data_IF_478692189795
#
_entry.id   IF_478692189795
#
_cell.length_a   1.000
_cell.length_b   1.000
_cell.length_c   1.000
_cell.angle_alpha   90.00
_cell.angle_beta   90.00
_cell.angle_gamma   90.00
#
_symmetry.space_group_name_H-M   'P 1'
#
loop_
_entity.id
_entity.type
_entity.pdbx_description
1 polymer ?
#
# COMPACT_ATOMS: atom_id res chain seq x y z
N UNK A 1 -3.96 20.91 22.59
CA UNK A 1 -4.09 21.45 20.97
C UNK A 1 -4.82 19.59 20.34
N UNK A 2 -5.72 19.65 20.09
CA UNK A 2 -6.80 18.82 18.84
C UNK A 2 -6.36 18.02 18.25
N UNK A 3 -6.88 16.92 18.25
CA UNK A 3 -5.70 15.70 17.55
C UNK A 3 -5.16 15.91 16.08
N UNK A 4 -4.58 16.67 16.01
CA UNK A 4 -3.74 16.42 14.16
C UNK A 4 -3.49 15.22 13.81
N UNK A 5 -3.52 14.01 12.81
CA UNK A 5 -2.63 12.95 12.32
C UNK A 5 -1.68 13.46 11.56
N UNK A 6 -0.94 12.83 11.20
CA UNK A 6 -0.05 13.33 10.57
C UNK A 6 -0.43 12.13 8.78
N UNK A 7 -0.56 12.68 8.35
CA UNK A 7 -0.72 11.39 6.66
C UNK A 7 0.61 12.10 5.97
N UNK A 8 1.10 10.86 4.79
CA UNK A 8 2.07 10.91 4.19
C UNK A 8 1.49 10.98 2.89
N UNK A 9 1.84 11.31 1.92
CA UNK A 9 1.92 11.25 0.33
C UNK A 9 3.06 11.11 -0.33
N UNK A 10 2.61 10.44 -1.21
CA UNK A 10 4.25 9.28 -1.56
C UNK A 10 4.56 10.04 -3.10
N UNK A 11 5.51 10.82 -3.68
CA UNK A 11 5.85 11.31 -4.91
C UNK A 11 6.83 11.23 -4.99
N UNK A 12 7.32 9.70 -6.73
CA UNK A 12 8.19 9.43 -6.71
C UNK A 12 8.84 8.74 -5.42
N UNK A 13 10.00 8.94 -4.45
CA UNK A 13 10.86 8.54 -3.51
C UNK A 13 10.55 9.40 -2.75
N UNK A 14 10.39 10.19 -2.58
CA UNK A 14 9.69 11.25 -1.41
C UNK A 14 8.76 11.17 -1.01
N UNK A 15 7.56 12.01 -0.11
CA UNK A 15 6.98 11.90 0.75
C UNK A 15 6.70 13.52 1.22
N UNK A 16 5.17 13.62 0.74
CA UNK A 16 4.80 15.21 1.61
C UNK A 16 3.69 14.90 2.75
N UNK A 17 4.26 15.38 4.14
CA UNK A 17 3.29 15.23 4.67
C UNK A 17 2.12 16.13 5.09
N UNK A 18 1.17 15.66 5.62
CA UNK A 18 0.13 16.56 5.51
C UNK A 18 -0.65 16.64 6.99
N UNK A 19 -0.36 17.04 8.12
CA UNK A 19 -1.59 17.35 8.68
C UNK A 19 -2.49 17.58 9.04
N UNK A 20 -4.02 16.76 9.23
CA UNK A 20 -5.36 16.84 9.22
C UNK A 20 -5.97 16.54 10.53
N UNK A 21 -7.43 16.58 10.47
CA UNK A 21 -8.17 16.06 11.64
C UNK A 21 -8.18 14.77 11.56
N UNK A 22 -8.75 13.93 12.54
CA UNK A 22 -9.27 12.18 12.27
C UNK A 22 -10.35 12.24 11.28
N UNK A 23 -11.15 13.23 11.07
CA UNK A 23 -11.76 13.03 9.48
C UNK A 23 -11.66 13.13 8.46
N UNK A 24 -10.24 13.59 8.48
CA UNK A 24 -9.70 14.13 7.09
C UNK A 24 -10.04 15.68 6.87
N UNK A 25 -10.32 16.34 7.92
CA UNK A 25 -11.24 18.08 7.22
C UNK A 25 -9.22 18.68 7.78
N UNK A 26 -9.56 20.06 7.69
CA UNK A 26 -8.52 21.21 7.61
C UNK A 26 -7.17 20.83 7.68
N UNK A 27 -6.67 19.67 6.48
CA UNK A 27 -5.62 19.49 5.74
C UNK A 27 -4.92 20.81 5.82
N UNK A 28 -3.50 20.33 6.09
CA UNK A 28 -2.08 21.65 6.31
C UNK A 28 -0.94 20.74 5.60
N UNK A 29 -0.43 21.41 4.68
CA UNK A 29 0.89 20.63 3.69
C UNK A 29 2.03 21.45 4.76
N UNK A 30 2.89 20.68 5.31
CA UNK A 30 4.63 20.73 5.28
C UNK A 30 5.42 21.20 3.93
N UNK A 31 6.00 22.55 3.95
CA UNK A 31 6.34 23.28 2.98
C UNK A 31 7.98 22.51 2.68
N UNK A 32 8.54 22.00 3.57
CA UNK A 32 9.76 22.02 3.65
C UNK A 32 10.09 20.70 2.66
N UNK A 33 8.66 20.12 2.88
CA UNK A 33 8.98 18.64 1.86
C UNK A 33 8.72 18.73 0.11
N UNK A 34 7.79 20.15 0.35
CA UNK A 34 8.09 20.64 -1.47
C UNK A 34 9.93 20.93 -1.60
N UNK A 35 10.37 21.50 -1.02
CA UNK A 35 11.52 22.07 -1.07
C UNK A 35 12.83 21.32 -1.52
N UNK A 36 12.32 20.38 -0.20
CA UNK A 36 13.05 18.64 -0.43
C UNK A 36 13.08 18.69 -1.87
N UNK A 37 12.13 18.37 -2.79
CA UNK A 37 11.62 17.34 -4.35
C UNK A 37 12.43 18.36 -4.39
N UNK A 38 12.20 19.87 -4.81
CA UNK A 38 12.55 20.68 -5.57
C UNK A 38 14.55 21.10 -5.12
N UNK A 39 14.91 20.99 -4.47
CA UNK A 39 15.80 21.34 -4.13
C UNK A 39 16.66 20.42 -3.39
N UNK A 40 16.98 19.01 -3.93
CA UNK A 40 16.88 18.05 -2.72
C UNK A 40 18.40 18.45 -2.37
N UNK A 41 19.36 19.11 -2.53
CA UNK A 41 20.88 19.26 -2.24
C UNK A 41 20.97 20.42 -1.60
N UNK A 42 19.76 21.42 -1.77
CA UNK A 42 20.28 23.37 -1.39
C UNK A 42 19.06 23.40 -0.37
N UNK A 43 18.00 22.52 -0.50
CA UNK A 43 16.74 22.74 0.14
C UNK A 43 16.80 23.98 1.59
N UNK A 44 17.71 23.74 2.81
CA UNK A 44 18.17 24.24 3.82
C UNK A 44 18.70 25.38 3.75
N UNK A 45 19.08 25.42 2.70
CA UNK A 45 19.84 26.99 3.02
C UNK A 45 19.12 28.06 1.99
N UNK A 46 17.77 27.25 0.97
CA UNK A 46 16.54 28.29 0.61
C UNK A 46 15.98 28.22 1.50
N UNK A 47 15.52 27.41 2.36
CA UNK A 47 14.54 27.51 2.97
C UNK A 47 13.98 28.78 3.89
N UNK A 48 14.93 29.42 4.27
CA UNK A 48 14.43 31.18 5.12
C UNK A 48 14.21 32.38 3.82
N UNK A 49 14.81 32.13 2.81
CA UNK A 49 14.45 32.66 1.67
C UNK A 49 13.03 32.75 1.02
N UNK A 50 13.00 31.41 0.85
CA UNK A 50 11.69 31.00 -0.22
C UNK A 50 10.61 30.86 1.23
N UNK A 51 10.78 30.74 2.17
CA UNK A 51 9.66 30.87 3.15
C UNK A 51 8.89 32.65 3.97
N UNK A 52 10.47 33.36 3.70
CA UNK A 52 10.63 34.74 3.97
C UNK A 52 9.66 35.29 2.71
N UNK A 53 9.24 35.06 1.84
CA UNK A 53 8.91 36.04 0.33
C UNK A 53 7.03 35.41 0.81
N UNK A 54 7.02 34.24 1.29
CA UNK A 54 5.67 33.91 1.11
C UNK A 54 4.67 33.91 2.24
N UNK A 55 5.83 34.38 3.85
CA UNK A 55 5.58 34.55 4.88
C UNK A 55 4.03 35.83 5.44
N UNK A 56 4.14 36.38 4.30
CA UNK A 56 3.55 37.70 4.38
C UNK A 56 1.97 37.59 3.88
N UNK A 57 2.00 36.84 3.20
CA UNK A 57 0.81 35.92 2.53
C UNK A 57 0.10 34.60 2.95
N UNK A 58 0.87 34.03 3.36
CA UNK A 58 0.25 32.84 4.26
C UNK A 58 0.09 32.99 5.71
N UNK A 59 -1.11 32.52 5.93
CA UNK A 59 -1.64 32.19 7.90
C UNK A 59 -0.29 31.53 8.36
N UNK A 60 0.66 31.96 9.53
CA UNK A 60 1.64 31.47 9.98
C UNK A 60 1.43 30.17 10.80
N UNK A 61 1.45 29.35 10.31
CA UNK A 61 0.82 27.66 11.40
C UNK A 61 1.93 26.72 11.14
N UNK A 62 2.41 27.21 12.88
CA UNK A 62 3.76 26.48 12.88
C UNK A 62 3.49 25.14 13.97
N UNK A 63 3.98 23.61 14.00
CA UNK A 63 4.11 22.92 14.43
C UNK A 63 5.09 22.58 15.04
N UNK A 64 5.18 21.96 16.08
CA UNK A 64 6.38 21.55 16.95
C UNK A 64 5.89 20.00 16.43
N UNK A 65 6.58 19.24 15.85
CA UNK A 65 7.21 17.87 15.66
C UNK A 65 7.61 17.16 17.33
N UNK A 66 6.62 16.16 18.03
CA UNK A 66 7.39 15.87 19.31
C UNK A 66 8.05 14.02 18.76
N UNK A 67 7.18 14.05 17.55
CA UNK A 67 7.98 12.31 17.55
C UNK A 67 9.70 11.61 17.92
N UNK A 68 10.58 12.79 17.97
CA UNK A 68 11.91 12.58 18.08
C UNK A 68 12.94 13.41 19.01
N UNK A 69 11.78 14.19 20.12
CA UNK A 69 12.48 14.34 21.06
C UNK A 69 13.79 15.85 20.62
N UNK A 70 13.33 16.11 19.03
CA UNK A 70 13.84 17.13 18.81
C UNK A 70 12.65 18.51 18.91
N UNK A 71 12.58 19.54 19.19
CA UNK A 71 11.55 20.63 18.23
C UNK A 71 12.38 21.09 17.09
N UNK A 72 11.59 20.59 15.98
CA UNK A 72 11.95 20.90 14.28
C UNK A 72 10.85 21.82 14.20
N UNK A 73 10.79 23.40 14.11
CA UNK A 73 9.93 24.81 13.52
C UNK A 73 9.70 23.47 11.92
N UNK A 74 8.74 23.63 12.11
CA UNK A 74 7.93 23.15 10.95
C UNK A 74 6.96 24.12 10.26
N UNK A 75 6.96 24.71 8.85
CA UNK A 75 6.56 25.67 8.09
C UNK A 75 5.00 24.70 6.94
N UNK A 76 3.87 25.44 7.70
CA UNK A 76 2.31 24.76 7.20
C UNK A 76 1.75 25.65 6.26
N UNK A 77 0.85 25.13 5.62
CA UNK A 77 0.46 25.81 4.43
C UNK A 77 -1.19 25.16 4.34
N UNK A 78 -2.34 25.42 3.94
CA UNK A 78 -3.27 25.28 3.57
C UNK A 78 -3.25 25.03 2.21
N UNK A 79 -3.92 24.58 1.45
CA UNK A 79 -3.90 24.03 0.12
C UNK A 79 -3.81 24.96 -1.14
N UNK A 80 -4.39 25.88 -0.98
CA UNK A 80 -4.12 27.53 -1.82
C UNK A 80 -2.90 27.92 -1.09
N UNK A 81 -2.36 28.26 -0.29
CA UNK A 81 -1.16 28.30 0.28
C UNK A 81 0.34 27.74 -0.27
N UNK A 82 -0.04 25.95 -0.02
CA UNK A 82 0.80 25.91 -0.85
C UNK A 82 1.23 25.69 -2.16
N UNK A 83 0.08 25.95 -3.04
CA UNK A 83 0.20 26.22 -4.26
C UNK A 83 0.44 27.60 -4.99
N UNK A 84 0.30 28.48 -4.28
CA UNK A 84 1.05 29.46 -4.75
C UNK A 84 2.84 29.37 -3.89
N UNK A 85 3.21 28.83 -2.99
CA UNK A 85 3.99 28.60 -2.28
C UNK A 85 5.23 27.69 -3.63
N UNK A 86 4.66 26.87 -3.88
CA UNK A 86 5.32 25.86 -5.34
C UNK A 86 5.54 26.67 -6.45
N UNK A 87 4.20 27.62 -6.84
CA UNK A 87 4.84 28.77 -8.01
C UNK A 87 5.70 29.60 -7.73
N UNK A 88 5.87 30.07 -6.57
CA UNK A 88 7.53 31.24 -5.75
C UNK A 88 8.40 29.76 -6.42
N UNK A 89 8.43 28.59 -6.41
CA UNK A 89 9.70 27.81 -6.55
C UNK A 89 9.66 27.65 -8.07
N UNK A 90 9.06 28.65 -9.30
CA UNK A 90 9.80 28.01 -10.62
C UNK A 90 11.06 28.62 -10.83
N UNK A 91 11.70 29.01 -10.10
CA UNK A 91 13.37 29.00 -10.27
C UNK A 91 13.71 27.73 -10.01
N UNK A 92 12.98 26.45 -9.91
CA UNK A 92 13.68 25.19 -9.74
C UNK A 92 14.51 25.09 -11.14
N UNK A 93 15.76 23.87 -11.21
CA UNK A 93 16.34 23.74 -11.98
C UNK A 93 15.98 22.60 -13.02
N UNK A 94 14.92 21.73 -12.08
CA UNK A 94 14.46 21.01 -13.18
C UNK A 94 13.32 20.97 -13.67
N UNK A 95 12.87 21.60 -14.54
CA UNK A 95 11.98 22.21 -15.23
C UNK A 95 10.63 21.05 -15.52
N UNK A 96 11.35 19.58 -15.60
CA UNK A 96 9.94 18.52 -15.69
C UNK A 96 9.52 17.96 -13.85
N UNK A 97 10.33 18.11 -13.31
CA UNK A 97 10.29 17.43 -12.09
C UNK A 97 9.24 19.05 -11.54
N UNK A 98 9.73 20.22 -11.51
CA UNK A 98 8.13 21.45 -11.44
C UNK A 98 7.29 21.08 -11.78
N UNK A 99 7.00 20.86 -13.21
CA UNK A 99 5.45 20.61 -13.71
C UNK A 99 4.96 19.32 -13.30
N UNK A 100 5.76 18.46 -13.31
CA UNK A 100 5.56 16.86 -12.59
C UNK A 100 4.65 17.22 -11.13
N UNK A 101 5.21 17.71 -10.08
CA UNK A 101 4.81 18.39 -8.91
C UNK A 101 3.92 19.09 -8.70
N UNK A 102 3.83 20.06 -9.42
CA UNK A 102 2.88 21.16 -9.57
C UNK A 102 1.24 20.02 -9.81
N UNK A 103 1.67 19.46 -10.96
CA UNK A 103 0.65 18.43 -11.18
C UNK A 103 -0.01 17.36 -10.54
N UNK A 104 1.01 17.07 -9.26
CA UNK A 104 0.89 16.12 -8.39
C UNK A 104 -0.24 16.26 -7.29
N UNK A 105 0.41 17.96 -6.95
CA UNK A 105 0.28 18.82 -5.54
C UNK A 105 -1.51 19.44 -5.66
N UNK A 106 -1.52 19.55 -7.03
CA UNK A 106 -2.90 20.05 -7.04
C UNK A 106 -4.09 18.88 -7.42
N UNK A 107 -4.13 18.22 -8.09
CA UNK A 107 -4.32 17.17 -8.29
C UNK A 107 -4.89 15.47 -7.76
N UNK A 108 -4.20 15.70 -6.05
CA UNK A 108 -4.00 14.71 -5.93
C UNK A 108 -3.73 14.72 -4.39
N UNK A 109 -2.86 16.44 -3.57
CA UNK A 109 -2.47 16.34 -2.42
C UNK A 109 -3.90 17.67 -1.55
N UNK A 110 -4.16 18.43 -2.88
CA UNK A 110 -5.00 19.46 -2.76
C UNK A 110 -6.44 18.76 -2.86
N UNK A 111 -6.67 18.48 -4.01
CA UNK A 111 -7.71 17.73 -4.08
C UNK A 111 -8.38 17.03 -2.82
N UNK A 112 -7.61 16.26 -2.29
CA UNK A 112 -8.38 15.45 -1.16
C UNK A 112 -8.58 16.21 -0.23
N UNK A 113 -7.16 17.35 0.08
CA UNK A 113 -7.82 18.39 1.28
C UNK A 113 -9.11 18.70 0.97
N UNK A 114 -9.45 19.72 -0.14
CA UNK A 114 -10.63 20.54 0.00
C UNK A 114 -11.82 19.37 -0.45
N UNK A 115 -11.54 17.95 -0.60
CA UNK A 115 -12.91 17.25 -0.87
C UNK A 115 -13.17 16.21 0.86
N UNK A 116 -12.25 16.89 1.97
CA UNK A 116 -12.28 16.74 3.02
C UNK A 116 -11.77 15.28 3.60
N UNK A 117 -10.84 14.53 2.95
CA UNK A 117 -10.56 12.98 2.62
C UNK A 117 -8.87 12.87 2.94
N UNK A 118 -8.42 14.23 3.12
CA UNK A 118 -7.17 14.53 3.73
C UNK A 118 -5.97 13.21 4.32
N UNK A 119 -6.66 12.70 5.36
CA UNK A 119 -6.37 11.43 5.55
C UNK A 119 -6.47 9.96 4.78
N UNK A 120 -6.77 10.30 3.57
CA UNK A 120 -6.97 9.30 2.50
C UNK A 120 -4.95 8.73 2.01
N UNK A 121 -4.45 10.10 2.07
CA UNK A 121 -2.94 10.09 1.44
C UNK A 121 -2.13 8.65 1.09
N UNK A 122 -1.50 7.90 1.63
CA UNK A 122 -1.05 6.55 0.99
C UNK A 122 -1.77 6.10 0.18
N UNK A 123 -3.05 5.87 0.16
CA UNK A 123 -4.08 5.66 -0.89
C UNK A 123 -3.39 5.97 -2.40
N UNK A 124 -3.42 7.52 -2.32
CA UNK A 124 -2.67 7.82 -3.44
C UNK A 124 -1.96 7.42 -4.31
N UNK A 125 -0.81 6.49 -4.00
CA UNK A 125 0.22 6.28 -4.19
C UNK A 125 0.13 4.71 -5.09
N UNK A 126 -1.21 3.95 -4.69
CA UNK A 126 -2.00 3.10 -5.29
C UNK A 126 -2.33 3.13 -6.45
N UNK A 127 -2.72 4.75 -7.02
CA UNK A 127 -3.20 5.19 -8.16
C UNK A 127 -1.96 5.51 -9.07
N UNK A 128 -0.77 5.80 -8.69
CA UNK A 128 -0.07 5.66 -9.41
C UNK A 128 0.70 4.43 -9.98
N UNK A 129 0.57 3.34 -8.93
CA UNK A 129 1.12 1.82 -9.15
C UNK A 129 0.45 1.18 -10.17
N UNK A 130 -1.60 1.79 -10.14
CA UNK A 130 -1.87 1.39 -11.47
C UNK A 130 -2.27 1.94 -12.77
N UNK A 131 -1.51 3.52 -13.19
CA UNK A 131 -1.34 3.93 -14.22
C UNK A 131 0.45 3.29 -14.93
N UNK A 132 0.93 3.00 -14.10
CA UNK A 132 2.28 2.17 -14.35
C UNK A 132 1.85 0.50 -14.31
N UNK A 133 1.25 0.01 -14.16
CA UNK A 133 0.35 -1.40 -14.20
C UNK A 133 -0.38 -1.28 -15.97
N UNK A 134 -1.07 0.01 -15.68
CA UNK A 134 -2.19 0.12 -16.83
C UNK A 134 -1.23 -0.09 -18.20
N UNK A 135 -0.35 0.96 -18.29
CA UNK A 135 0.89 0.99 -19.07
C UNK A 135 1.57 -0.77 -19.86
N UNK A 136 1.71 -1.32 -18.29
CA UNK A 136 2.61 -2.84 -18.67
C UNK A 136 1.60 -3.53 -19.31
N UNK A 137 0.00 -3.37 -18.79
CA UNK A 137 -0.84 -4.37 -19.22
C UNK A 137 -1.33 -3.47 -20.69
N UNK A 138 -1.04 -2.49 -21.01
CA UNK A 138 -1.06 -2.07 -22.62
C UNK A 138 0.10 -2.74 -23.40
N UNK A 139 1.24 -2.95 -22.74
CA UNK A 139 2.57 -3.25 -23.59
C UNK A 139 2.51 -4.36 -24.16
N UNK A 140 2.06 -5.37 -23.23
CA UNK A 140 1.94 -7.08 -22.98
C UNK A 140 0.63 -7.37 -23.85
N UNK A 141 -0.28 -6.42 -24.33
CA UNK A 141 -1.54 -6.64 -24.99
C UNK A 141 -2.63 -7.29 -23.78
N UNK A 142 -2.64 -7.10 -23.03
CA UNK A 142 -3.46 -7.36 -21.65
C UNK A 142 -4.55 -6.51 -20.87
N UNK A 143 -4.64 -5.67 -21.27
CA UNK A 143 -5.26 -4.07 -20.94
C UNK A 143 -6.53 -4.77 -20.68
N UNK A 144 -7.28 -5.11 -22.31
CA UNK A 144 -8.48 -4.70 -22.11
C UNK A 144 -9.12 -6.86 -21.60
N UNK A 145 -8.09 -7.41 -21.29
CA UNK A 145 -8.59 -8.45 -20.27
C UNK A 145 -9.08 -8.55 -19.12
N UNK A 146 -10.31 -8.95 -18.90
CA UNK A 146 -10.75 -9.33 -17.63
C UNK A 146 -10.70 -10.52 -16.93
N UNK A 147 -10.25 -10.49 -15.91
CA UNK A 147 -9.77 -11.84 -15.12
C UNK A 147 -9.56 -11.86 -13.74
N UNK A 148 -10.07 -12.45 -12.82
CA UNK A 148 -10.11 -12.97 -11.51
C UNK A 148 -8.93 -12.82 -10.79
N UNK A 149 -8.81 -12.48 -9.72
CA UNK A 149 -7.42 -12.31 -8.82
C UNK A 149 -7.02 -13.55 -8.59
N UNK A 150 -7.75 -14.59 -8.61
CA UNK A 150 -7.36 -16.06 -8.92
C UNK A 150 -6.29 -16.03 -9.75
N UNK A 151 -6.91 -15.56 -11.06
CA UNK A 151 -6.10 -16.43 -12.77
C UNK A 151 -4.64 -15.01 -12.06
N UNK A 152 -5.12 -13.90 -11.70
CA UNK A 152 -3.98 -13.37 -11.85
C UNK A 152 -2.78 -13.27 -10.99
N UNK A 153 -2.90 -13.76 -10.30
CA UNK A 153 -1.77 -13.96 -8.97
C UNK A 153 -1.33 -15.80 -9.51
N UNK A 154 -1.78 -16.71 -10.54
CA UNK A 154 -1.52 -17.54 -11.29
C UNK A 154 -0.63 -16.96 -12.03
N UNK A 155 -0.97 -16.38 -12.95
CA UNK A 155 -0.19 -15.40 -14.43
C UNK A 155 0.96 -14.63 -13.92
N UNK A 156 1.22 -13.80 -13.09
CA UNK A 156 1.69 -12.99 -12.35
C UNK A 156 3.09 -13.36 -11.10
N UNK A 157 2.49 -13.98 -10.57
CA UNK A 157 3.30 -14.89 -9.67
C UNK A 157 3.30 -16.61 -8.84
N UNK A 158 2.60 -17.01 -9.96
CA UNK A 158 3.11 -18.15 -10.10
C UNK A 158 2.69 -19.29 -8.67
N UNK A 159 1.47 -18.47 -8.47
CA UNK A 159 0.71 -18.83 -6.97
C UNK A 159 -0.58 -19.97 -7.57
N UNK A 160 -0.46 -21.17 -7.29
CA UNK A 160 -1.15 -22.58 -7.89
C UNK A 160 -2.12 -22.66 -6.70
N UNK A 161 -1.82 -22.78 -5.65
CA UNK A 161 -2.55 -23.80 -4.23
C UNK A 161 -3.60 -22.80 -4.26
N UNK A 162 -4.45 -23.79 -3.84
CA UNK A 162 -5.97 -23.10 -4.14
C UNK A 162 -6.39 -22.46 -2.83
N UNK A 163 -6.42 -22.77 -1.31
CA UNK A 163 -6.08 -22.31 -0.33
C UNK A 163 -5.17 -20.60 -0.30
N UNK A 164 -4.60 -20.36 -0.69
CA UNK A 164 -3.77 -19.56 -1.18
C UNK A 164 -4.49 -18.48 -1.64
N UNK A 165 -4.67 -18.39 -2.75
CA UNK A 165 -5.47 -17.38 -3.85
C UNK A 165 -6.77 -17.14 -3.21
N UNK A 166 -7.17 -17.86 -2.37
CA UNK A 166 -8.95 -17.74 -2.14
C UNK A 166 -8.76 -16.91 -0.69
N UNK A 167 -7.29 -16.98 0.04
CA UNK A 167 -6.78 -16.54 1.23
C UNK A 167 -6.37 -14.95 0.75
N UNK A 168 -5.80 -14.66 -0.43
CA UNK A 168 -5.88 -13.62 -1.08
C UNK A 168 -6.89 -12.60 -1.50
N UNK A 169 -8.02 -13.93 -2.16
CA UNK A 169 -9.53 -13.03 -2.50
C UNK A 169 -10.06 -12.38 -0.80
N UNK A 170 -9.88 -13.44 -0.16
CA UNK A 170 -10.59 -12.84 1.63
C UNK A 170 -9.32 -11.28 1.71
N UNK A 171 -8.52 -11.44 1.60
CA UNK A 171 -7.48 -10.20 2.02
C UNK A 171 -7.96 -8.68 1.12
N UNK A 172 -8.50 -8.77 0.01
CA UNK A 172 -8.26 -8.10 -0.84
C UNK A 172 -9.94 -7.85 -1.09
N UNK A 173 -10.64 -8.29 -0.97
CA UNK A 173 -12.43 -8.41 -1.23
C UNK A 173 -12.85 -7.07 -0.98
N UNK A 174 -12.24 -6.10 0.18
CA UNK A 174 -12.64 -4.95 0.82
C UNK A 174 -11.95 -4.18 -0.27
N UNK A 175 -10.52 -4.25 -0.63
CA UNK A 175 -9.91 -3.06 -1.58
C UNK A 175 -10.83 -3.13 -2.57
N UNK A 176 -10.93 -4.27 -3.61
CA UNK A 176 -11.97 -4.02 -4.66
C UNK A 176 -13.42 -4.14 -4.62
N UNK A 177 -13.64 -4.19 -3.36
CA UNK A 177 -15.46 -3.55 -3.03
C UNK A 177 -15.57 -2.51 -2.55
N UNK A 178 -14.78 -1.42 -1.91
CA UNK A 178 -14.96 -0.46 -1.52
C UNK A 178 -14.08 0.88 -2.30
N UNK A 179 -13.05 0.44 -3.08
CA UNK A 179 -11.98 1.28 -3.89
C UNK A 179 -12.95 1.38 -4.86
N UNK A 180 -13.60 0.63 -5.84
CA UNK A 180 -13.67 0.71 -7.05
C UNK A 180 -14.98 1.74 -7.15
N UNK A 181 -15.50 2.30 -6.40
CA UNK A 181 -16.15 2.89 -6.81
C UNK A 181 -15.73 4.44 -7.05
N UNK A 182 -14.38 4.91 -6.80
CA UNK A 182 -13.53 5.95 -7.10
C UNK A 182 -12.61 6.01 -7.81
N UNK A 183 -12.33 4.38 -8.21
CA UNK A 183 -11.57 4.43 -9.19
C UNK A 183 -11.09 3.70 -10.79
N UNK A 184 -12.39 2.77 -10.99
CA UNK A 184 -11.98 2.20 -11.85
C UNK A 184 -13.35 2.47 -13.13
N UNK A 185 -14.60 3.24 -13.30
CA UNK A 185 -15.39 3.99 -13.60
C UNK A 185 -16.37 2.93 -14.30
N UNK A 186 -16.29 1.20 -13.34
CA UNK A 186 -17.22 0.08 -13.75
C UNK A 186 -17.38 -0.71 -12.56
N UNK A 187 -18.10 -1.64 -12.53
CA UNK A 187 -18.30 -2.61 -11.51
C UNK A 187 -17.27 -3.61 -11.48
N UNK A 188 -17.41 -4.69 -10.44
CA UNK A 188 -16.28 -5.80 -11.35
C UNK A 188 -17.83 -6.31 -12.03
N UNK A 189 -17.18 -7.14 -13.09
CA UNK A 189 -17.98 -8.05 -13.43
C UNK A 189 -17.89 -9.36 -13.22
N UNK A 190 -19.56 -10.40 -13.50
CA UNK A 190 -19.28 -11.70 -13.24
C UNK A 190 -19.09 -12.87 -14.10
N UNK A 191 -18.33 -13.18 -13.91
CA UNK A 191 -17.60 -14.85 -14.80
C UNK A 191 -17.94 -16.35 -14.35
N UNK A 192 -19.08 -16.96 -14.34
CA UNK A 192 -19.13 -17.66 -14.08
C UNK A 192 -19.18 -17.82 -11.96
N UNK A 193 -19.90 -16.68 -11.37
CA UNK A 193 -20.06 -16.25 -9.78
C UNK A 193 -18.52 -15.97 -9.68
N UNK A 194 -17.78 -15.69 -10.23
CA UNK A 194 -16.17 -14.82 -9.50
C UNK A 194 -16.48 -13.01 -10.12
N UNK A 195 -15.84 -12.77 -9.37
CA UNK A 195 -16.05 -11.23 -9.77
C UNK A 195 -14.37 -11.52 -10.46
N UNK A 196 -14.19 -10.79 -11.72
CA UNK A 196 -13.29 -9.96 -12.67
C UNK A 196 -13.20 -8.69 -12.79
N UNK A 197 -12.31 -8.37 -12.54
CA UNK A 197 -11.68 -6.95 -12.70
C UNK A 197 -10.49 -6.71 -14.41
N UNK A 198 -10.69 -5.54 -14.86
CA UNK A 198 -10.05 -5.35 -15.40
C UNK A 198 -8.11 -5.45 -15.00
N UNK A 199 -7.39 -5.98 -15.81
CA UNK A 199 -6.17 -6.36 -15.49
C UNK A 199 -5.37 -5.23 -14.71
N UNK A 200 -5.42 -4.02 -15.30
CA UNK A 200 -4.90 -2.60 -14.93
C UNK A 200 -5.41 -3.01 -13.18
N UNK A 201 -6.70 -3.19 -12.65
CA UNK A 201 -6.83 -3.07 -11.76
C UNK A 201 -6.32 -3.43 -10.53
N UNK A 202 -5.88 -4.57 -10.55
CA UNK A 202 -4.75 -5.34 -9.88
C UNK A 202 -3.28 -4.20 -9.58
N UNK A 203 -3.17 -3.22 -10.12
CA UNK A 203 -1.94 -2.20 -9.83
C UNK A 203 -2.26 -1.87 -8.61
N UNK A 204 -3.70 -1.79 -8.29
CA UNK A 204 -4.02 -1.01 -6.72
C UNK A 204 -3.72 -2.22 -5.32
N UNK A 205 -3.19 -3.44 -5.48
CA UNK A 205 -2.70 -4.45 -4.46
C UNK A 205 -1.33 -5.25 -4.95
N UNK A 206 -1.20 -4.84 -5.96
CA UNK A 206 0.30 -5.21 -6.87
C UNK A 206 1.57 -4.59 -5.25
N UNK A 207 1.93 -3.47 -5.01
CA UNK A 207 2.79 -3.38 -4.17
C UNK A 207 2.83 -4.14 -2.94
N UNK A 208 1.55 -4.09 -2.07
CA UNK A 208 1.71 -4.58 -0.99
C UNK A 208 1.45 -6.50 -1.22
N UNK A 209 1.40 -7.44 -2.59
CA UNK A 209 1.71 -8.29 -2.90
C UNK A 209 3.20 -8.65 -2.73
N UNK A 210 3.94 -7.74 -3.84
CA UNK A 210 5.24 -7.29 -3.96
C UNK A 210 6.14 -7.09 -2.56
N UNK A 211 5.91 -6.44 -1.56
CA UNK A 211 6.23 -6.23 -0.28
C UNK A 211 6.17 -7.46 0.54
N UNK A 212 5.12 -7.86 1.04
CA UNK A 212 5.02 -9.56 1.21
C UNK A 212 5.58 -10.49 0.52
N UNK A 213 6.09 -10.29 -0.56
CA UNK A 213 6.76 -11.56 -1.25
C UNK A 213 8.03 -11.33 -0.81
N UNK A 214 8.92 -9.99 -0.94
CA UNK A 214 10.22 -9.42 -0.84
C UNK A 214 10.68 -9.84 1.04
N UNK A 215 9.88 -10.04 1.71
CA UNK A 215 9.98 -10.59 3.16
C UNK A 215 11.16 -9.02 3.60
N UNK A 216 11.05 -7.88 2.94
CA UNK A 216 11.73 -6.75 3.48
C UNK A 216 10.72 -6.25 5.21
N UNK A 217 9.65 -6.33 4.73
CA UNK A 217 7.80 -5.54 5.19
C UNK A 217 7.60 -6.45 6.26
N UNK A 218 8.36 -6.58 7.50
CA UNK A 218 7.37 -7.35 8.43
C UNK A 218 6.03 -7.11 8.99
N UNK A 219 5.47 -6.16 8.86
CA UNK A 219 3.89 -5.54 8.91
C UNK A 219 2.99 -6.69 8.19
N UNK A 220 4.03 -6.63 6.35
CA UNK A 220 2.80 -7.38 5.47
C UNK A 220 2.79 -8.63 6.21
N UNK A 221 3.97 -9.09 6.77
CA UNK A 221 3.95 -10.73 6.69
C UNK A 221 3.11 -10.88 8.29
N UNK A 222 2.91 -10.37 9.24
CA UNK A 222 2.01 -10.05 10.29
C UNK A 222 0.67 -10.08 9.68
N UNK A 223 0.29 -8.82 8.99
CA UNK A 223 -1.02 -8.96 8.58
C UNK A 223 -1.44 -10.15 7.97
N UNK A 224 -0.48 -11.03 6.96
CA UNK A 224 -0.85 -12.09 6.59
C UNK A 224 -0.95 -13.61 7.66
N UNK A 225 -0.15 -13.77 8.32
CA UNK A 225 -0.38 -14.42 9.29
C UNK A 225 -1.85 -14.33 10.51
N UNK A 226 -1.72 -12.98 10.85
CA UNK A 226 -3.13 -12.75 11.60
C UNK A 226 -4.50 -12.64 10.52
N UNK A 227 -4.51 -12.76 9.32
CA UNK A 227 -5.43 -12.98 8.33
C UNK A 227 -5.77 -14.46 8.70
N UNK A 228 -4.72 -15.80 8.16
CA UNK A 228 -4.41 -16.91 8.45
C UNK A 228 -5.30 -17.74 9.55
N UNK A 229 -4.85 -16.89 11.03
CA UNK A 229 -5.80 -17.10 12.09
C UNK A 229 -6.96 -16.97 12.10
N UNK A 230 -7.37 -15.79 11.83
CA UNK A 230 -8.79 -15.41 11.99
C UNK A 230 -9.51 -16.45 10.94
N UNK A 231 -9.33 -16.81 10.02
CA UNK A 231 -9.81 -17.84 8.74
C UNK A 231 -9.58 -19.26 9.75
N UNK A 232 -8.57 -19.90 9.74
CA UNK A 232 -8.48 -21.00 10.64
C UNK A 232 -9.34 -21.30 12.03
N UNK A 233 -9.61 -20.39 12.96
CA UNK A 233 -10.22 -20.17 14.31
C UNK A 233 -12.13 -20.13 13.43
N UNK A 234 -12.07 -19.74 12.35
CA UNK A 234 -13.60 -19.49 11.98
C UNK A 234 -13.81 -20.93 11.26
N UNK A 235 -13.05 -21.73 10.66
CA UNK A 235 -12.60 -23.15 9.88
C UNK A 235 -13.36 -24.42 10.85
N UNK A 236 -13.71 -24.32 11.95
CA UNK A 236 -14.46 -25.53 12.64
C UNK A 236 -15.82 -25.70 12.44
N UNK A 237 -16.69 -25.17 11.99
CA UNK A 237 -17.56 -24.75 11.13
C UNK A 237 -17.89 -25.13 9.63
N UNK A 238 -16.72 -24.53 9.11
CA UNK A 238 -16.89 -23.94 7.26
C UNK A 238 -16.92 -25.31 6.55
N UNK A 239 -17.43 -24.95 5.33
CA UNK A 239 -17.19 -25.74 3.83
C UNK A 239 -16.51 -25.12 3.23
N UNK A 240 -15.59 -25.73 2.22
CA UNK A 240 -14.86 -25.26 1.12
C UNK A 240 -13.26 -25.18 1.06
N UNK A 241 -12.76 -24.44 0.69
CA UNK A 241 -11.07 -23.92 0.96
C UNK A 241 -10.77 -24.15 2.16
N UNK A 242 -11.79 -23.79 3.25
CA UNK A 242 -11.42 -23.27 4.52
C UNK A 242 -11.28 -24.44 5.51
N UNK A 243 -11.85 -25.22 5.19
CA UNK A 243 -11.32 -27.17 5.56
C UNK A 243 -10.39 -27.41 4.54
N UNK A 244 -9.62 -27.51 3.75
CA UNK A 244 -8.54 -27.49 3.85
C UNK A 244 -7.17 -26.95 4.04
N UNK A 245 -7.41 -25.47 3.90
CA UNK A 245 -6.56 -24.91 5.09
C UNK A 245 -6.34 -25.57 6.74
N UNK A 246 -7.26 -25.92 7.31
CA UNK A 246 -7.15 -26.34 8.34
C UNK A 246 -6.85 -27.37 8.21
N UNK A 247 -6.95 -28.78 7.75
CA UNK A 247 -6.52 -30.06 7.12
C UNK A 247 -5.36 -29.59 6.98
N UNK A 248 -4.62 -28.66 6.04
CA UNK A 248 -3.35 -28.36 5.83
C UNK A 248 -2.32 -28.31 7.39
N UNK A 249 -2.95 -27.75 7.98
CA UNK A 249 -2.65 -26.76 9.04
C UNK A 249 -2.34 -27.59 10.03
N UNK A 250 -3.69 -29.08 10.35
CA UNK A 250 -3.03 -30.36 11.19
C UNK A 250 -1.83 -30.93 10.71
N UNK A 251 -1.76 -31.21 9.67
CA UNK A 251 -0.94 -31.80 9.00
C UNK A 251 0.77 -31.24 8.98
N UNK A 252 0.67 -30.01 9.00
CA UNK A 252 2.23 -29.09 9.14
C UNK A 252 2.15 -29.26 11.00
N UNK A 253 1.02 -29.49 12.02
CA UNK A 253 1.61 -29.97 13.26
C UNK A 253 1.86 -30.82 13.46
N UNK A 254 1.52 -32.25 13.01
CA UNK A 254 2.52 -33.53 12.66
C UNK A 254 3.54 -33.59 12.31
N UNK A 255 3.92 -32.98 11.45
CA UNK A 255 5.42 -32.85 10.82
C UNK A 255 6.45 -32.22 11.19
N UNK A 256 5.68 -30.91 11.95
CA UNK A 256 6.95 -29.94 12.13
C UNK A 256 7.86 -30.21 13.66
N UNK A 257 7.57 -31.38 14.42
CA UNK A 257 8.05 -32.14 15.25
C UNK A 257 9.36 -32.90 14.45
N UNK A 258 9.53 -33.48 13.44
CA UNK A 258 9.91 -34.37 12.71
C UNK A 258 11.10 -33.78 11.48
N UNK A 259 10.68 -33.15 10.98
CA UNK A 259 10.63 -32.38 9.49
C UNK A 259 11.25 -30.75 8.91
N UNK A 260 11.93 -30.59 8.49
CA UNK A 260 12.20 -29.01 8.12
C UNK A 260 11.17 -28.49 7.87
N UNK A 261 11.27 -27.22 7.62
CA UNK A 261 9.82 -26.71 6.49
C UNK A 261 10.38 -26.53 5.27
N UNK A 262 11.19 -26.70 4.31
CA UNK A 262 11.64 -27.43 2.92
C UNK A 262 10.53 -28.72 3.23
N UNK A 263 11.64 -29.59 3.66
CA UNK A 263 10.86 -30.94 3.50
C UNK A 263 9.26 -31.11 4.39
N UNK A 264 8.72 -30.45 4.98
CA UNK A 264 7.13 -30.14 5.31
C UNK A 264 6.56 -29.66 3.92
N UNK A 265 7.00 -28.07 3.50
CA UNK A 265 6.16 -27.62 2.39
C UNK A 265 6.31 -28.89 0.76
N UNK A 266 7.47 -29.13 0.70
CA UNK A 266 7.49 -30.34 -0.42
C UNK A 266 6.39 -31.55 -0.13
N UNK A 267 6.42 -32.08 1.06
CA UNK A 267 5.74 -33.21 1.57
C UNK A 267 4.37 -33.17 1.20
N UNK A 268 3.62 -31.67 1.38
CA UNK A 268 2.27 -31.16 1.58
C UNK A 268 1.66 -30.59 0.09
N UNK A 269 2.68 -29.69 -0.35
CA UNK A 269 2.09 -28.93 -1.67
C UNK A 269 3.05 -29.24 -2.71
N UNK A 270 4.29 -30.42 -2.79
CA UNK A 270 5.01 -30.71 -3.77
C UNK A 270 5.77 -29.43 -4.88
N UNK A 271 6.04 -28.15 -3.57
CA UNK A 271 6.71 -26.76 -3.62
C UNK A 271 7.97 -26.72 -3.20
N UNK A 272 8.78 -26.25 -4.02
CA UNK A 272 10.50 -26.04 -3.35
C UNK A 272 10.66 -24.93 -4.18
N UNK A 273 11.93 -23.96 -3.44
CA UNK A 273 12.19 -22.90 -3.64
C UNK A 273 12.47 -22.22 -5.11
N UNK A 274 13.04 -23.46 -5.72
CA UNK A 274 13.40 -22.88 -7.16
C UNK A 274 11.79 -23.30 -7.90
N UNK A 275 11.03 -24.21 -7.45
CA UNK A 275 10.27 -24.50 -8.35
C UNK A 275 9.02 -23.73 -8.91
N UNK A 276 8.62 -23.00 -7.42
CA UNK A 276 7.53 -21.94 -7.20
C UNK A 276 8.27 -20.93 -6.26
N UNK A 277 9.32 -19.61 -6.58
CA UNK A 277 9.63 -18.84 -5.57
C UNK A 277 9.03 -18.57 -4.53
N UNK A 278 7.94 -17.62 -5.39
CA UNK A 278 6.65 -17.15 -4.57
C UNK A 278 5.98 -18.01 -3.69
N UNK A 279 5.49 -19.05 -4.15
CA UNK A 279 4.08 -19.99 -3.10
C UNK A 279 5.64 -20.16 -1.96
N UNK A 280 6.30 -20.36 -2.66
CA UNK A 280 7.21 -21.02 -1.48
C UNK A 280 7.49 -20.34 -0.46
N UNK A 281 7.81 -19.22 -0.43
CA UNK A 281 7.56 -17.74 0.39
C UNK A 281 6.15 -17.86 1.39
N UNK A 282 5.14 -18.13 0.52
CA UNK A 282 4.14 -17.79 1.29
C UNK A 282 3.52 -19.42 2.20
N UNK A 283 3.91 -20.05 1.83
CA UNK A 283 3.91 -21.62 2.09
C UNK A 283 4.82 -22.01 3.78
N UNK A 284 5.89 -20.76 3.13
CA UNK A 284 6.76 -20.38 4.37
C UNK A 284 6.22 -19.88 5.73
N UNK A 285 5.70 -18.54 5.50
CA UNK A 285 4.98 -18.46 6.54
C UNK A 285 4.10 -18.65 7.37
N UNK A 286 3.22 -19.72 6.11
CA UNK A 286 2.07 -20.40 6.72
C UNK A 286 3.14 -21.57 7.88
N UNK A 287 3.91 -22.31 7.49
CA UNK A 287 4.42 -22.78 8.37
C UNK A 287 4.92 -22.46 9.79
N UNK A 288 5.52 -21.46 9.63
CA UNK A 288 5.65 -21.02 11.06
C UNK A 288 5.12 -20.17 11.46
N UNK A 289 3.55 -19.63 10.94
CA UNK A 289 3.05 -19.48 11.99
C UNK A 289 1.99 -20.32 12.60
N UNK A 290 1.94 -21.86 12.07
CA UNK A 290 1.81 -22.96 12.39
C UNK A 290 2.45 -23.29 14.00
N UNK A 291 3.50 -23.25 13.56
CA UNK A 291 4.45 -23.08 14.69
C UNK A 291 3.97 -22.67 16.30
N UNK A 292 4.31 -21.34 16.04
CA UNK A 292 4.16 -20.12 16.66
C UNK A 292 2.95 -20.35 17.82
N UNK A 293 1.60 -20.51 17.01
CA UNK A 293 0.68 -21.29 17.90
C UNK A 293 0.55 -22.28 18.22
N UNK A 294 1.59 -23.30 18.50
CA UNK A 294 2.12 -24.82 19.55
C UNK A 294 2.76 -24.40 20.76
N UNK A 295 3.69 -23.16 20.21
CA UNK A 295 4.74 -22.95 21.65
C UNK A 295 3.44 -21.76 22.33
N UNK A 296 2.72 -21.52 22.23
CA UNK A 296 1.44 -20.77 22.89
C UNK A 296 0.70 -21.50 23.62
N UNK A 297 0.34 -22.45 23.80
CA UNK A 297 -0.54 -23.77 24.41
C UNK A 297 0.19 -24.35 25.52
N UNK A 298 1.52 -24.54 25.97
CA UNK A 298 2.38 -25.39 26.33
C UNK A 298 2.53 -24.14 28.11
#
# INVERSE_FOLDING_TARGET
MTDYTCTYYKFRHYEVRVFCKSNGDDGIIVLEDILKILYPSEWESLLEDKIDFVRSKLASNTIQEIETGRTIELYLAHSDEAMEFWLYCDDAKDEDLYEELGSWLENKVCSAIEKGIAHVGDTFSRFESIDHYATKAINEGNYDKYISLEEWLELEYKIETAWLRKLFVEMYKTTFGGGYLLMAEHRAQKNNGLNIYPYKSFGLIKPEIDELLSAKNIKYIENFKDKLEKIIESASSSKGWKKILSSDAEKVRELITIKSYDQIIEQIWGTTQSSSPNQYILLRYFVEFVKSQRSERK
#
